data_IF_692317623756
#
_entry.id   IF_692317623756
#
_cell.length_a   1.000
_cell.length_b   1.000
_cell.length_c   1.000
_cell.angle_alpha   90.00
_cell.angle_beta   90.00
_cell.angle_gamma   90.00
#
_symmetry.space_group_name_H-M   'P 1'
#
loop_
_entity.id
_entity.type
_entity.pdbx_description
1 polymer ?
#
# COMPACT_ATOMS: atom_id res chain seq x y z
N UNK A 1 19.24 -9.29 25.05
CA UNK A 1 18.28 -9.21 23.90
C UNK A 1 16.61 -9.93 24.54
N UNK A 2 15.59 -9.05 23.83
CA UNK A 2 14.29 -9.88 24.28
C UNK A 2 13.88 -10.98 23.69
N UNK A 3 12.84 -11.55 24.25
CA UNK A 3 12.37 -13.14 23.55
C UNK A 3 12.31 -12.96 21.82
N UNK A 4 12.00 -11.79 21.46
CA UNK A 4 11.50 -11.80 19.96
C UNK A 4 12.75 -10.64 19.28
N UNK A 5 13.56 -10.33 19.68
CA UNK A 5 14.44 -10.02 19.20
C UNK A 5 14.71 -10.08 17.48
N UNK A 6 14.15 -8.98 16.84
CA UNK A 6 14.61 -9.93 15.05
C UNK A 6 13.24 -10.79 14.42
N UNK A 7 12.30 -10.48 15.20
CA UNK A 7 11.20 -10.98 14.53
C UNK A 7 10.13 -9.83 14.25
N UNK A 8 9.15 -10.14 13.47
CA UNK A 8 8.56 -9.14 12.82
C UNK A 8 7.32 -10.25 12.48
N UNK A 9 5.98 -9.07 12.84
CA UNK A 9 4.93 -9.67 13.43
C UNK A 9 4.08 -8.42 12.54
N UNK A 10 3.03 -9.18 11.97
CA UNK A 10 1.81 -8.28 10.66
C UNK A 10 0.84 -7.43 11.81
N UNK A 11 1.35 -6.02 11.98
CA UNK A 11 0.44 -5.29 13.20
C UNK A 11 -1.21 -4.72 12.11
N UNK A 12 -1.25 -4.63 10.75
CA UNK A 12 -2.56 -4.24 10.45
C UNK A 12 -2.84 -5.30 8.97
N UNK A 13 -3.61 -5.24 8.26
CA UNK A 13 -3.76 -5.45 6.96
C UNK A 13 -4.52 -4.32 6.59
N UNK A 14 -4.50 -3.69 5.15
CA UNK A 14 -4.88 -2.38 4.97
C UNK A 14 -5.42 -2.43 3.21
N UNK A 15 -6.66 -1.84 3.19
CA UNK A 15 -7.02 -1.97 1.62
C UNK A 15 -6.44 -0.90 0.68
N UNK A 16 -5.05 -0.44 1.03
CA UNK A 16 -4.00 0.23 -0.34
C UNK A 16 -2.42 -0.11 0.38
N UNK A 17 -1.81 0.43 -0.14
CA UNK A 17 -0.47 0.51 -0.41
C UNK A 17 0.14 1.72 0.50
N UNK A 18 0.22 1.45 1.99
CA UNK A 18 1.01 2.55 3.14
C UNK A 18 2.63 3.36 2.27
N UNK A 19 2.18 4.16 2.38
CA UNK A 19 3.71 5.68 2.05
C UNK A 19 3.89 5.90 3.68
N UNK A 20 2.98 6.27 4.26
CA UNK A 20 3.64 6.54 5.51
C UNK A 20 2.40 6.05 6.83
N UNK A 21 3.04 6.41 8.13
CA UNK A 21 2.33 6.09 9.47
C UNK A 21 3.00 6.78 10.03
N UNK A 22 2.36 7.38 11.30
CA UNK A 22 2.35 8.67 12.35
C UNK A 22 1.42 8.20 13.27
N UNK A 23 1.86 8.06 14.51
CA UNK A 23 0.97 8.20 15.46
C UNK A 23 0.62 9.19 16.20
N UNK A 24 -0.38 9.07 16.93
CA UNK A 24 -0.53 10.68 18.10
C UNK A 24 -0.26 10.19 19.50
N UNK A 25 -1.07 10.78 20.36
CA UNK A 25 -0.55 10.78 21.83
C UNK A 25 -1.78 10.01 22.74
N UNK A 26 -2.50 9.97 21.79
CA UNK A 26 -3.67 8.54 22.38
C UNK A 26 -3.38 7.16 21.72
N UNK A 27 -2.35 6.62 21.15
CA UNK A 27 -1.53 5.60 21.11
C UNK A 27 -1.79 5.02 19.74
N UNK A 28 -3.17 5.35 18.84
CA UNK A 28 -3.56 5.22 17.69
C UNK A 28 -2.64 5.69 16.38
N UNK A 29 -3.23 5.55 15.26
CA UNK A 29 -2.08 5.91 13.82
C UNK A 29 -2.69 6.26 12.66
N UNK A 30 -2.34 7.44 11.96
CA UNK A 30 -2.44 7.62 11.18
C UNK A 30 -1.56 7.11 10.21
N UNK A 31 -2.33 6.11 9.03
CA UNK A 31 -2.19 5.90 7.61
C UNK A 31 -2.19 5.86 6.46
N UNK A 32 -1.31 6.82 5.61
CA UNK A 32 -1.42 7.29 4.91
C UNK A 32 -1.06 6.07 3.49
N UNK A 33 -2.21 6.32 2.60
CA UNK A 33 -2.18 5.29 1.41
C UNK A 33 -2.05 6.02 0.21
N UNK A 34 -0.77 5.93 -0.28
CA UNK A 34 -0.55 6.32 -1.73
C UNK A 34 -1.85 6.17 -3.06
N UNK A 35 -2.14 4.51 -2.92
CA UNK A 35 -3.05 4.10 -3.82
C UNK A 35 -4.05 2.67 -3.24
N UNK A 36 -5.08 2.72 -3.63
CA UNK A 36 -6.42 1.69 -3.19
C UNK A 36 -6.10 0.45 -3.67
N UNK A 37 -5.81 -0.78 -3.31
CA UNK A 37 -5.81 -1.90 -3.55
C UNK A 37 -6.50 -2.50 -5.12
N UNK A 38 -6.08 -2.66 -6.09
CA UNK A 38 -7.22 -2.90 -6.91
C UNK A 38 -6.68 -4.13 -7.83
N UNK A 39 -7.68 -5.15 -8.45
CA UNK A 39 -7.54 -6.39 -8.85
C UNK A 39 -6.18 -6.35 -9.67
N UNK A 40 -5.62 -5.27 -10.44
CA UNK A 40 -5.11 -5.01 -11.77
C UNK A 40 -3.90 -4.41 -11.04
N UNK A 41 -3.45 -4.07 -10.13
CA UNK A 41 -2.71 -3.64 -9.57
C UNK A 41 -1.91 -4.94 -8.57
N UNK A 42 -2.88 -5.54 -8.08
CA UNK A 42 -2.62 -6.70 -6.90
C UNK A 42 -2.05 -7.93 -8.26
N UNK A 43 -2.44 -8.20 -9.37
CA UNK A 43 -2.08 -9.02 -9.93
C UNK A 43 -0.41 -7.99 -11.13
N UNK A 44 -0.50 -7.78 -11.08
CA UNK A 44 0.81 -6.88 -11.88
C UNK A 44 2.03 -6.61 -10.66
N UNK A 45 2.24 -6.68 -9.38
CA UNK A 45 2.53 -6.74 -8.59
C UNK A 45 3.10 -8.23 -7.81
N UNK A 46 2.40 -9.19 -8.52
CA UNK A 46 2.69 -10.78 -8.39
C UNK A 46 3.02 -11.64 -9.18
N UNK A 47 2.86 -10.96 -11.03
CA UNK A 47 3.63 -10.72 -11.84
C UNK A 47 4.40 -10.30 -12.61
N UNK A 48 5.40 -10.19 -12.16
CA UNK A 48 6.72 -8.79 -12.50
C UNK A 48 6.73 -9.18 -13.83
N UNK A 49 6.89 -10.29 -14.57
CA UNK A 49 7.50 -10.35 -15.98
C UNK A 49 6.61 -9.82 -16.91
N UNK A 50 4.74 -9.95 -15.95
CA UNK A 50 4.10 -9.18 -17.29
C UNK A 50 3.67 -7.79 -17.59
N UNK A 51 4.27 -7.40 -15.81
CA UNK A 51 4.51 -5.64 -15.64
C UNK A 51 5.76 -5.36 -16.60
N UNK A 52 6.59 -6.04 -17.37
CA UNK A 52 7.42 -5.87 -18.04
C UNK A 52 7.65 -6.03 -19.30
N UNK A 53 6.78 -6.85 -19.61
CA UNK A 53 5.72 -6.88 -21.27
C UNK A 53 5.24 -5.61 -21.17
N UNK A 54 4.11 -5.51 -20.59
CA UNK A 54 3.66 -4.10 -20.88
C UNK A 54 4.38 -2.67 -20.45
N UNK A 55 5.38 -2.92 -19.67
CA UNK A 55 6.23 -1.90 -19.84
C UNK A 55 7.08 -1.70 -21.12
N UNK A 56 7.35 -2.91 -21.92
CA UNK A 56 8.26 -3.15 -23.38
C UNK A 56 7.43 -2.95 -24.68
N UNK A 57 6.03 -3.55 -24.46
CA UNK A 57 5.14 -3.19 -25.65
C UNK A 57 3.97 -2.20 -25.95
N UNK A 58 3.82 -1.90 -23.99
CA UNK A 58 2.30 -0.33 -24.28
C UNK A 58 2.79 0.80 -24.30
N UNK A 59 2.18 1.77 -25.12
CA UNK A 59 2.18 3.02 -24.64
C UNK A 59 2.42 3.48 -23.66
N UNK A 60 3.84 3.34 -22.84
CA UNK A 60 4.42 4.42 -22.08
C UNK A 60 2.99 5.59 -20.98
N UNK A 61 3.27 6.60 -22.40
CA UNK A 61 2.41 7.31 -21.53
C UNK A 61 0.83 7.29 -22.02
N UNK A 62 0.04 6.24 -22.44
CA UNK A 62 -1.10 5.99 -22.38
C UNK A 62 -1.00 5.08 -20.97
N UNK A 63 -0.34 4.04 -20.57
CA UNK A 63 -0.20 2.93 -19.37
C UNK A 63 -0.30 4.00 -18.24
N UNK A 64 0.79 4.65 -18.19
CA UNK A 64 1.04 5.98 -16.86
C UNK A 64 -0.51 7.06 -16.81
N UNK A 65 -1.22 7.07 -18.18
CA UNK A 65 -2.31 8.26 -17.66
C UNK A 65 -3.57 7.04 -17.49
N UNK A 66 -3.26 5.56 -17.06
CA UNK A 66 -4.50 4.90 -17.08
C UNK A 66 -4.42 4.30 -15.82
N UNK A 67 -3.03 4.44 -15.30
CA UNK A 67 -2.16 4.24 -13.82
C UNK A 67 -2.88 5.36 -12.78
N UNK A 68 -2.70 6.33 -13.62
CA UNK A 68 -2.66 7.87 -13.00
C UNK A 68 -4.15 8.60 -12.45
N UNK A 69 -5.07 7.62 -13.20
CA UNK A 69 -6.52 8.07 -13.41
C UNK A 69 -6.61 8.08 -11.38
N UNK A 70 -6.88 9.62 -11.05
CA UNK A 70 -7.10 10.30 -9.98
C UNK A 70 -6.06 9.83 -9.10
N UNK A 71 -4.90 10.53 -8.69
CA UNK A 71 -4.99 10.55 -7.04
C UNK A 71 -5.77 10.48 -5.77
N UNK A 72 -5.91 8.90 -5.47
CA UNK A 72 -6.84 8.48 -4.54
C UNK A 72 -5.96 8.33 -3.30
N UNK A 73 -5.18 9.09 -3.01
CA UNK A 73 -4.82 9.30 -1.72
C UNK A 73 -5.73 9.13 -0.38
N UNK A 74 -5.60 8.49 0.10
CA UNK A 74 -6.79 8.10 1.63
C UNK A 74 -5.83 8.15 3.02
N UNK A 75 -6.34 8.53 3.85
CA UNK A 75 -5.55 8.30 5.22
C UNK A 75 -6.79 7.24 5.86
N UNK A 76 -6.18 6.42 6.23
CA UNK A 76 -6.72 5.31 7.47
C UNK A 76 -5.94 5.84 8.78
N UNK A 77 -7.32 5.74 10.11
CA UNK A 77 -7.13 5.57 11.54
C UNK A 77 -6.89 4.19 12.13
N UNK A 78 -5.76 4.01 12.57
CA UNK A 78 -5.69 2.51 13.27
C UNK A 78 -5.58 2.77 14.87
N UNK A 79 -6.50 1.57 15.67
CA UNK A 79 -6.36 1.48 16.60
C UNK A 79 -4.71 1.21 17.27
N UNK A 80 -4.54 1.14 18.77
CA UNK A 80 -3.20 0.67 19.19
C UNK A 80 -3.01 -0.49 19.23
N UNK A 81 -4.06 -1.03 18.35
CA UNK A 81 -3.99 -2.73 18.43
C UNK A 81 -4.43 -2.99 16.84
N UNK A 82 -4.11 -1.63 15.94
CA UNK A 82 -4.33 -1.89 14.49
C UNK A 82 -5.35 -2.34 13.85
N UNK A 83 -6.45 -2.41 14.57
CA UNK A 83 -8.06 -2.14 13.98
C UNK A 83 -8.51 -0.63 13.53
N UNK A 84 -9.03 -0.83 12.06
CA UNK A 84 -9.39 0.04 11.57
C UNK A 84 -10.84 0.99 12.44
N UNK A 85 -10.17 2.43 12.62
CA UNK A 85 -11.01 3.32 13.28
C UNK A 85 -12.22 3.78 12.15
#
# INVERSE_FOLDING_TARGET
HGPHAGQVDTFAVLPGYPDNVRRNSEGEFWVALHAKDTPFAKWTAANQWAAKVLLKFGNFKQLQKSLAQKPHAAAIKLSDEGKIL
#
